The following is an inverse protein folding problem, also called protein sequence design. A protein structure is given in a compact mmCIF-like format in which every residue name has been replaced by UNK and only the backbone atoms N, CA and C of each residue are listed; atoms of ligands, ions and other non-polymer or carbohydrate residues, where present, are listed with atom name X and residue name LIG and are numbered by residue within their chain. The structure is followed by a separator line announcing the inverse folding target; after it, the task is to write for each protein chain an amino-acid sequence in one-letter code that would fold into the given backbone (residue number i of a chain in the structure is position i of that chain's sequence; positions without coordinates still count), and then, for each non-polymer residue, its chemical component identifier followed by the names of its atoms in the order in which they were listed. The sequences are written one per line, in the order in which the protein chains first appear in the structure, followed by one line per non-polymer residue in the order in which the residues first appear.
data_IF_107900892754
#
_entry.id   IF_107900892754
#
_cell.length_a   1.000
_cell.length_b   1.000
_cell.length_c   1.000
_cell.angle_alpha   90.00
_cell.angle_beta   90.00
_cell.angle_gamma   90.00
#
_symmetry.space_group_name_H-M   'P 1'
#
loop_
_entity.id
_entity.type
_entity.pdbx_description
1 polymer ?
#
# COMPACT_ATOMS: atom_id res chain seq x y z
N UNK A 1 -19.61 -15.43 14.50
CA UNK A 1 -18.24 -15.00 13.27
C UNK A 1 -19.35 -13.90 12.62
N UNK A 2 -19.23 -12.57 11.87
CA UNK A 2 -20.29 -11.62 11.35
C UNK A 2 -19.72 -12.15 10.00
N UNK A 3 -20.68 -12.33 8.72
CA UNK A 3 -20.28 -12.23 7.48
C UNK A 3 -20.78 -10.62 6.72
N UNK A 4 -19.79 -10.39 5.89
CA UNK A 4 -19.86 -9.31 5.22
C UNK A 4 -19.91 -9.56 3.51
N UNK A 5 -19.85 -8.64 2.78
CA UNK A 5 -20.36 -8.44 1.38
C UNK A 5 -21.31 -9.25 0.97
N UNK A 6 -21.21 -9.48 -0.49
CA UNK A 6 -22.55 -10.25 -1.55
C UNK A 6 -22.13 -10.53 -2.62
N UNK A 7 -23.05 -10.98 -3.32
CA UNK A 7 -22.93 -12.23 -4.27
C UNK A 7 -21.52 -13.25 -4.35
N UNK A 8 -20.56 -12.71 -5.46
CA UNK A 8 -19.28 -13.77 -5.03
C UNK A 8 -18.28 -13.04 -4.26
N UNK A 9 -18.73 -12.48 -3.57
CA UNK A 9 -17.48 -11.48 -2.68
C UNK A 9 -18.03 -11.51 -1.03
N UNK A 10 -18.23 -12.81 -0.80
CA UNK A 10 -18.56 -12.80 0.76
C UNK A 10 -17.78 -13.56 1.62
N UNK A 11 -17.39 -12.71 2.84
CA UNK A 11 -16.04 -12.89 4.29
C UNK A 11 -17.09 -13.23 5.14
N UNK A 12 -16.15 -14.11 6.24
CA UNK A 12 -16.29 -14.00 7.58
C UNK A 12 -14.97 -13.69 8.02
N UNK A 13 -15.36 -12.75 9.04
CA UNK A 13 -15.14 -11.43 9.62
C UNK A 13 -14.10 -12.30 10.72
N UNK A 14 -12.84 -12.55 11.05
CA UNK A 14 -11.63 -12.62 12.11
C UNK A 14 -10.87 -11.54 12.63
N UNK A 15 -11.72 -10.77 14.15
CA UNK A 15 -10.60 -9.83 14.10
C UNK A 15 -9.32 -10.31 15.40
N UNK A 16 -9.28 -11.33 15.52
CA UNK A 16 -8.81 -11.75 16.68
C UNK A 16 -7.48 -13.05 15.91
N UNK A 17 -7.23 -12.83 14.63
CA UNK A 17 -6.56 -14.14 13.52
C UNK A 17 -5.34 -14.26 13.81
N UNK A 18 -4.31 -12.80 14.50
CA UNK A 18 -2.95 -12.76 14.84
C UNK A 18 -2.66 -13.27 16.06
N UNK A 19 -1.92 -14.52 16.45
CA UNK A 19 -1.23 -15.39 17.86
C UNK A 19 -0.02 -14.53 17.58
N UNK A 20 -0.08 -13.55 18.53
CA UNK A 20 1.00 -12.68 19.01
C UNK A 20 1.74 -13.41 20.11
N UNK A 21 3.39 -13.52 20.48
CA UNK A 21 3.79 -14.10 21.35
C UNK A 21 2.88 -13.49 22.57
N UNK A 22 3.62 -14.20 23.93
CA UNK A 22 3.14 -13.56 25.35
C UNK A 22 3.43 -12.23 25.35
N UNK A 23 2.66 -11.18 25.54
CA UNK A 23 3.17 -10.04 26.15
C UNK A 23 3.27 -8.93 25.00
N UNK A 24 3.27 -9.82 23.94
CA UNK A 24 3.24 -8.77 22.66
C UNK A 24 1.56 -8.04 22.74
N UNK A 25 1.98 -6.63 21.86
CA UNK A 25 0.36 -6.32 21.59
C UNK A 25 1.00 -5.52 20.15
N UNK A 26 0.23 -5.20 19.21
CA UNK A 26 0.35 -4.63 17.60
C UNK A 26 0.63 -2.59 18.17
N UNK A 27 1.49 -2.45 17.47
CA UNK A 27 1.49 -1.30 17.21
C UNK A 27 0.21 -0.23 16.31
N UNK A 28 0.47 0.65 15.40
CA UNK A 28 -0.50 1.25 14.73
C UNK A 28 0.32 0.59 13.06
N UNK A 29 -0.60 -0.94 12.70
CA UNK A 29 -0.23 -1.79 11.81
C UNK A 29 -0.52 -0.59 10.36
N UNK A 30 0.87 -0.70 9.82
CA UNK A 30 0.06 0.19 8.13
C UNK A 30 0.15 -0.12 7.06
N UNK A 31 0.53 -1.53 7.13
CA UNK A 31 0.43 -2.46 5.55
C UNK A 31 0.72 -3.71 5.90
N UNK A 32 0.29 -4.55 4.95
CA UNK A 32 0.27 -5.84 4.99
C UNK A 32 0.38 -6.60 4.00
N UNK A 33 1.20 -7.73 3.60
CA UNK A 33 1.56 -8.56 2.47
C UNK A 33 1.45 -9.78 2.44
N UNK A 34 1.42 -10.69 1.48
CA UNK A 34 1.65 -12.31 1.42
C UNK A 34 2.68 -12.26 0.51
N UNK A 35 3.74 -13.70 0.94
CA UNK A 35 4.25 -14.22 0.26
C UNK A 35 3.59 -15.16 -0.69
N UNK A 36 4.40 -16.07 -1.44
CA UNK A 36 4.41 -17.22 -2.31
C UNK A 36 3.33 -18.24 -1.96
N UNK A 37 3.67 -18.23 -0.46
CA UNK A 37 3.39 -19.55 0.44
C UNK A 37 2.20 -19.27 1.43
N UNK A 38 1.65 -18.07 1.03
CA UNK A 38 0.46 -17.44 2.16
C UNK A 38 0.74 -16.74 3.56
N UNK A 39 2.29 -16.36 3.60
CA UNK A 39 2.52 -15.99 5.14
C UNK A 39 2.64 -15.16 4.72
N UNK A 40 2.09 -13.76 6.29
CA UNK A 40 1.40 -13.27 6.30
C UNK A 40 2.85 -12.16 6.70
N UNK A 41 2.80 -10.66 6.30
CA UNK A 41 4.09 -10.07 6.74
C UNK A 41 3.22 -8.67 7.56
N UNK A 42 2.87 -8.40 8.63
CA UNK A 42 2.54 -7.18 9.39
C UNK A 42 3.48 -6.14 9.46
N UNK A 43 3.06 -5.16 8.51
CA UNK A 43 4.24 -3.94 8.60
C UNK A 43 3.87 -3.29 9.46
N UNK A 44 4.24 -2.93 10.56
CA UNK A 44 3.74 -1.69 11.65
C UNK A 44 4.87 -0.80 12.64
N UNK A 45 4.02 0.47 13.06
CA UNK A 45 5.00 1.79 13.71
C UNK A 45 5.12 1.03 15.25
N UNK A 46 5.77 -0.10 14.88
CA UNK A 46 6.44 -0.43 16.87
C UNK A 46 7.65 -1.39 16.76
N UNK A 47 8.71 -1.53 17.16
CA UNK A 47 9.91 -2.68 17.45
C UNK A 47 9.14 -3.76 17.33
N UNK A 48 9.32 -4.80 16.72
CA UNK A 48 10.04 -5.19 15.67
C UNK A 48 9.01 -4.81 14.51
N UNK A 49 9.42 -4.10 13.64
CA UNK A 49 8.42 -3.01 12.45
C UNK A 49 7.64 -4.27 11.51
N UNK A 50 8.32 -5.58 11.12
CA UNK A 50 8.03 -6.60 10.17
C UNK A 50 7.80 -7.90 11.54
N UNK A 51 6.42 -8.54 11.76
CA UNK A 51 6.34 -9.70 11.89
C UNK A 51 5.55 -10.77 10.78
N UNK A 52 6.67 -11.73 10.95
CA UNK A 52 5.65 -12.64 10.09
C UNK A 52 4.98 -13.76 10.84
N UNK A 53 3.47 -14.06 10.19
CA UNK A 53 2.96 -14.80 10.26
C UNK A 53 2.62 -15.98 9.30
N UNK A 54 1.80 -17.53 10.05
CA UNK A 54 1.57 -18.26 9.18
C UNK A 54 0.28 -18.02 8.33
N UNK A 55 -0.56 -18.59 7.75
CA UNK A 55 -1.67 -18.25 7.41
C UNK A 55 -3.14 -18.36 8.08
N UNK A 56 -2.61 -19.42 9.33
CA UNK A 56 -3.86 -19.49 10.28
C UNK A 56 -3.26 -18.88 11.44
N UNK A 57 -2.25 -17.71 11.15
CA UNK A 57 -2.32 -16.40 12.57
C UNK A 57 -0.87 -16.94 13.47
N UNK A 58 -0.50 -18.32 13.37
CA UNK A 58 0.76 -18.52 13.98
C UNK A 58 1.82 -17.73 13.84
N UNK A 59 2.79 -17.09 15.03
CA UNK A 59 3.80 -16.43 14.64
C UNK A 59 5.11 -17.14 14.05
N UNK A 60 5.45 -16.82 13.27
CA UNK A 60 6.81 -17.43 12.62
C UNK A 60 7.87 -17.02 12.84
N UNK A 61 7.96 -15.05 12.97
CA UNK A 61 9.51 -14.40 13.09
C UNK A 61 8.96 -13.35 13.13
N UNK A 62 10.00 -12.45 13.16
CA UNK A 62 9.95 -10.78 13.32
C UNK A 62 11.49 -10.48 12.86
N UNK A 63 11.33 -8.84 12.13
CA UNK A 63 12.48 -8.46 11.75
C UNK A 63 12.82 -7.25 11.77
N UNK A 64 13.57 -6.57 11.24
CA UNK A 64 13.71 -5.00 10.97
C UNK A 64 13.97 -4.06 11.82
N UNK A 65 13.95 -4.21 13.19
CA UNK A 65 14.60 -3.71 13.93
C UNK A 65 15.81 -2.87 13.71
N UNK A 66 15.52 -1.41 13.78
CA UNK A 66 17.11 -0.11 13.78
C UNK A 66 17.14 0.07 12.09
N UNK A 67 16.67 -0.78 11.66
CA UNK A 67 16.71 -0.36 9.71
C UNK A 67 15.33 0.30 9.39
N UNK A 68 14.45 0.23 9.85
CA UNK A 68 13.25 0.75 9.64
C UNK A 68 12.75 1.86 10.64
N UNK A 69 12.27 3.17 10.09
CA UNK A 69 12.10 4.13 11.17
C UNK A 69 10.33 4.66 11.25
N UNK A 70 9.82 4.75 10.61
CA UNK A 70 8.56 4.55 9.92
C UNK A 70 7.57 4.16 8.98
N UNK A 71 7.33 3.02 9.35
CA UNK A 71 7.05 1.66 8.23
C UNK A 71 5.19 2.17 7.64
N UNK A 72 5.32 2.52 5.96
CA UNK A 72 4.25 2.92 5.75
C UNK A 72 3.83 1.68 5.00
N UNK A 73 3.89 1.58 3.78
CA UNK A 73 3.26 0.62 2.23
C UNK A 73 4.66 -0.41 2.83
N UNK A 74 3.66 -1.53 2.24
CA UNK A 74 4.49 -3.10 2.04
C UNK A 74 3.89 -4.04 0.62
N UNK A 75 4.53 -4.23 -0.22
CA UNK A 75 4.41 -4.85 -1.26
C UNK A 75 5.06 -6.41 -1.22
N UNK A 76 4.53 -7.47 -1.78
CA UNK A 76 5.66 -8.76 -1.99
C UNK A 76 5.32 -9.05 -3.34
N UNK A 77 6.16 -9.11 -3.99
CA UNK A 77 6.17 -9.74 -5.47
C UNK A 77 7.02 -10.48 -5.98
N UNK A 78 6.94 -11.88 -6.39
CA UNK A 78 7.69 -12.44 -6.59
C UNK A 78 8.70 -12.46 -5.17
N UNK A 79 8.11 -13.03 -4.14
CA UNK A 79 9.16 -13.35 -2.95
C UNK A 79 10.39 -12.24 -2.15
N UNK A 80 9.88 -11.15 -3.41
CA UNK A 80 10.74 -9.69 -2.69
C UNK A 80 10.09 -9.13 -2.11
N UNK A 81 10.31 -8.29 -0.98
CA UNK A 81 9.87 -7.29 0.08
C UNK A 81 10.01 -5.86 -0.69
N UNK A 82 8.93 -4.63 -0.96
CA UNK A 82 9.27 -3.94 -1.42
C UNK A 82 8.42 -2.72 -0.50
N UNK A 83 9.03 -2.15 0.04
CA UNK A 83 8.46 -1.11 1.40
C UNK A 83 8.91 0.48 1.58
N UNK A 84 8.09 1.19 1.85
CA UNK A 84 8.32 2.29 1.80
C UNK A 84 8.53 2.99 3.63
N UNK A 85 10.02 3.30 3.85
CA UNK A 85 10.46 3.84 5.34
C UNK A 85 9.89 5.49 5.30
N UNK A 86 8.24 5.68 5.87
CA UNK A 86 7.97 7.37 5.51
C UNK A 86 8.99 8.41 6.00
N UNK A 87 9.14 8.42 7.19
CA UNK A 87 9.82 9.60 7.85
C UNK A 87 11.31 9.77 7.74
N UNK A 88 12.06 8.51 7.04
CA UNK A 88 13.24 8.40 6.54
C UNK A 88 13.59 8.96 5.40
N UNK A 89 12.57 8.93 4.53
CA UNK A 89 12.35 9.25 3.31
C UNK A 89 13.30 8.52 2.30
N UNK A 90 12.72 7.47 1.84
CA UNK A 90 13.31 6.16 1.28
C UNK A 90 12.43 5.28 1.16
N UNK A 91 12.51 4.55 0.00
CA UNK A 91 11.89 2.85 -0.79
C UNK A 91 13.04 2.15 -0.38
N UNK A 92 12.72 0.97 0.05
CA UNK A 92 13.60 -0.01 0.39
C UNK A 92 13.28 -1.46 -0.22
N UNK A 93 13.96 -2.45 -0.88
CA UNK A 93 13.95 -3.76 -1.01
C UNK A 93 14.86 -4.83 -0.27
N UNK A 94 14.05 -5.75 0.06
CA UNK A 94 14.78 -6.47 0.99
C UNK A 94 14.16 -8.24 0.30
N UNK A 95 14.78 -9.37 0.60
CA UNK A 95 14.73 -10.40 0.56
C UNK A 95 13.10 -10.91 1.58
N UNK A 96 13.43 -12.20 1.58
CA UNK A 96 11.75 -12.28 2.72
C UNK A 96 12.58 -12.71 4.51
N UNK A 97 13.61 -12.63 4.10
CA UNK A 97 14.44 -12.69 5.60
C UNK A 97 15.10 -11.67 5.93
N UNK A 98 14.73 -10.38 5.43
CA UNK A 98 15.03 -8.88 5.72
C UNK A 98 16.50 -8.72 5.50
N UNK A 99 17.24 -9.56 4.31
CA UNK A 99 18.25 -9.39 4.12
C UNK A 99 17.90 -7.66 3.19
N UNK A 100 18.77 -6.63 3.15
CA UNK A 100 19.10 -5.44 2.09
C UNK A 100 19.27 -5.67 0.64
N UNK A 101 18.35 -5.60 -0.24
CA UNK A 101 18.76 -5.75 -1.49
C UNK A 101 19.22 -4.32 -2.10
N UNK A 102 17.92 -3.11 -1.68
CA UNK A 102 18.32 -1.64 -2.54
C UNK A 102 17.67 -0.55 -1.46
N UNK A 103 18.41 0.56 -1.79
CA UNK A 103 17.56 1.66 -1.07
C UNK A 103 17.34 2.99 -2.11
N UNK A 104 15.96 3.38 -2.31
CA UNK A 104 16.46 4.45 -3.16
C UNK A 104 16.20 5.92 -2.32
N UNK A 105 16.51 6.97 -2.57
CA UNK A 105 16.46 8.21 -1.63
C UNK A 105 17.55 8.11 -1.12
N UNK A 106 17.86 8.81 0.00
CA UNK A 106 18.54 9.33 1.17
C UNK A 106 18.34 9.62 2.57
N UNK A 107 18.67 8.09 3.26
CA UNK A 107 18.26 8.42 4.49
C UNK A 107 18.24 9.30 5.38
N UNK A 108 16.81 10.16 5.78
CA UNK A 108 16.79 11.42 6.66
C UNK A 108 16.90 12.76 5.60
N UNK A 109 16.88 12.55 4.52
CA UNK A 109 16.60 13.85 3.72
C UNK A 109 15.80 13.71 2.71
N UNK A 110 14.35 14.68 3.14
CA UNK A 110 13.59 14.89 2.60
C UNK A 110 13.70 16.07 1.05
N UNK A 111 13.48 15.88 0.06
CA UNK A 111 13.32 16.77 -1.52
C UNK A 111 12.30 18.00 -0.59
N UNK A 112 13.09 19.10 -1.91
CA UNK A 112 12.24 20.49 -1.18
C UNK A 112 10.92 20.66 -1.93
N UNK A 113 10.29 20.41 -1.30
CA UNK A 113 8.36 20.38 -1.98
C UNK A 113 8.19 21.75 -1.48
N UNK A 114 8.69 22.55 -0.24
CA UNK A 114 8.10 23.91 0.37
C UNK A 114 7.29 23.25 1.14
N UNK A 115 6.51 22.15 1.55
CA UNK A 115 6.03 21.26 2.18
C UNK A 115 6.48 21.68 4.04
N UNK A 116 5.42 22.45 4.54
CA UNK A 116 5.33 22.45 6.21
C UNK A 116 4.54 22.03 6.86
N UNK A 117 4.82 22.21 8.14
CA UNK A 117 3.51 21.10 8.98
C UNK A 117 2.09 21.92 8.76
N UNK A 118 1.96 22.69 8.21
CA UNK A 118 0.61 24.11 8.66
C UNK A 118 0.22 24.05 6.79
N UNK A 119 0.71 23.06 5.92
CA UNK A 119 0.50 23.35 4.72
C UNK A 119 -0.07 22.14 4.23
N UNK A 120 -1.28 22.02 3.89
CA UNK A 120 -2.39 21.02 3.58
C UNK A 120 -1.62 19.59 2.38
N UNK A 121 -1.19 21.09 1.02
CA UNK A 121 -0.79 20.29 0.39
C UNK A 121 0.74 21.18 -0.58
N UNK A 122 1.73 20.41 -0.76
CA UNK A 122 2.80 20.88 -1.19
C UNK A 122 2.84 22.05 -2.10
N UNK A 123 3.86 23.48 -1.70
CA UNK A 123 3.66 24.47 -2.64
C UNK A 123 3.96 23.98 -4.28
N UNK A 124 5.12 22.99 -4.35
CA UNK A 124 5.89 22.17 -5.59
C UNK A 124 6.31 20.77 -5.27
N UNK A 125 6.00 20.07 -6.40
CA UNK A 125 6.17 18.45 -6.56
C UNK A 125 8.04 18.69 -6.58
N UNK A 126 8.70 18.06 -5.71
CA UNK A 126 10.32 17.57 -6.18
C UNK A 126 10.68 16.55 -6.73
N UNK A 127 12.12 15.84 -6.50
CA UNK A 127 12.65 14.43 -6.64
C UNK A 127 12.39 13.64 -6.05
N UNK A 128 12.72 12.50 -5.98
CA UNK A 128 12.52 11.55 -4.48
C UNK A 128 13.46 11.69 -3.10
N UNK A 129 12.39 11.74 -2.61
CA UNK A 129 11.46 11.73 -1.50
C UNK A 129 10.96 12.89 -0.56
N UNK A 130 10.02 12.92 -0.51
CA UNK A 130 9.54 13.62 0.71
C UNK A 130 8.16 13.00 1.44
N UNK A 131 8.46 11.73 1.97
CA UNK A 131 7.26 10.78 2.71
C UNK A 131 6.63 9.80 1.91
N UNK A 132 7.94 9.56 1.01
CA UNK A 132 6.98 8.05 -0.08
C UNK A 132 5.94 6.97 1.05
N UNK A 133 5.22 6.60 0.41
CA UNK A 133 3.83 6.01 0.72
C UNK A 133 3.51 4.43 0.36
N UNK A 134 3.79 4.04 -0.58
CA UNK A 134 4.14 2.98 -1.68
C UNK A 134 5.31 2.62 -2.58
N UNK A 135 5.82 0.94 -2.65
CA UNK A 135 6.70 0.77 -4.17
C UNK A 135 5.86 -0.59 -4.05
N UNK A 136 5.65 -0.34 -5.60
CA UNK A 136 5.84 -1.84 -6.88
C UNK A 136 6.40 -2.01 -7.35
N UNK A 137 6.80 -3.26 -7.83
CA UNK A 137 7.86 -3.60 -9.14
C UNK A 137 6.54 -3.91 -10.39
N UNK A 138 6.75 -3.65 -11.56
CA UNK A 138 5.87 -3.68 -12.60
C UNK A 138 6.35 -5.20 -13.09
N UNK A 139 5.43 -5.32 -14.31
CA UNK A 139 6.07 -7.23 -14.80
C UNK A 139 7.41 -6.70 -15.37
N UNK A 140 7.71 -5.30 -15.91
CA UNK A 140 8.95 -4.57 -16.68
C UNK A 140 9.86 -4.43 -15.59
N UNK A 141 9.97 -5.09 -14.66
CA UNK A 141 11.04 -5.37 -13.64
C UNK A 141 11.18 -3.75 -13.15
N UNK A 142 10.41 -2.41 -13.30
CA UNK A 142 11.00 -0.83 -13.28
C UNK A 142 10.10 -1.03 -11.87
N UNK A 143 10.77 -0.61 -10.75
CA UNK A 143 10.06 0.08 -9.59
C UNK A 143 9.11 1.74 -9.42
N UNK A 144 7.79 1.10 -9.19
CA UNK A 144 6.84 2.81 -8.83
C UNK A 144 6.97 3.07 -7.77
N UNK A 145 7.39 4.05 -7.25
CA UNK A 145 7.19 4.91 -5.83
C UNK A 145 5.85 5.89 -5.90
N UNK A 146 4.77 5.73 -5.14
CA UNK A 146 4.17 6.84 -4.92
C UNK A 146 4.70 7.67 -3.55
N UNK A 147 4.74 9.00 -3.54
CA UNK A 147 5.30 9.97 -2.86
C UNK A 147 4.50 10.91 -2.54
N UNK A 148 3.95 10.78 -1.30
CA UNK A 148 1.86 11.35 -0.91
C UNK A 148 2.00 12.78 0.06
N UNK A 149 2.67 11.99 1.39
CA UNK A 149 2.38 13.31 2.58
C UNK A 149 3.08 14.42 2.78
N UNK A 150 4.16 14.43 1.90
CA UNK A 150 5.11 16.08 1.52
C UNK A 150 5.07 16.16 0.06
N UNK A 151 5.19 15.38 -1.04
CA UNK A 151 5.06 15.46 -2.42
C UNK A 151 3.53 14.88 -2.78
N UNK A 152 3.61 15.56 -4.11
CA UNK A 152 2.72 15.04 -4.94
C UNK A 152 3.11 14.40 -5.59
N UNK A 153 3.56 13.15 -6.20
CA UNK A 153 4.36 12.14 -7.25
C UNK A 153 4.29 11.01 -7.01
N UNK A 154 4.82 10.66 -8.09
CA UNK A 154 4.67 9.30 -8.17
C UNK A 154 6.42 9.39 -9.44
N UNK A 155 7.23 8.39 -8.88
CA UNK A 155 8.40 8.23 -9.20
C UNK A 155 8.91 7.05 -9.69
N UNK A 156 9.36 6.76 -11.13
CA UNK A 156 9.81 5.22 -11.91
C UNK A 156 10.84 5.63 -11.78
N UNK A 157 11.53 4.16 -11.57
CA UNK A 157 12.97 3.94 -11.62
C UNK A 157 13.23 2.41 -12.14
N UNK A 158 14.26 2.23 -12.73
CA UNK A 158 14.64 0.87 -13.25
C UNK A 158 15.16 -0.13 -12.06
N UNK A 159 15.26 -1.11 -13.02
CA UNK A 159 15.45 -2.61 -11.70
C UNK A 159 16.70 -2.01 -10.90
N UNK A 160 17.20 -1.63 -11.55
CA UNK A 160 18.94 -0.78 -10.74
C UNK A 160 18.81 0.06 -9.96
N UNK A 161 17.80 0.68 -10.09
CA UNK A 161 17.43 1.97 -9.30
C UNK A 161 18.33 3.46 -9.79
N UNK A 162 18.00 3.26 -10.91
CA UNK A 162 18.41 4.84 -11.67
C UNK A 162 16.81 5.24 -11.72
N UNK A 163 16.47 6.87 -11.58
CA UNK A 163 15.45 7.27 -11.52
C UNK A 163 14.99 7.60 -13.46
N UNK A 164 14.15 7.10 -13.79
CA UNK A 164 14.01 7.09 -15.16
C UNK A 164 12.54 8.52 -15.44
N UNK A 165 11.59 8.16 -14.42
CA UNK A 165 10.77 9.29 -14.97
C UNK A 165 10.31 9.81 -13.27
N UNK A 166 9.32 11.05 -13.44
CA UNK A 166 8.10 11.44 -12.29
C UNK A 166 7.20 11.80 -13.17
N UNK A 167 6.10 11.74 -12.05
CA UNK A 167 4.71 13.06 -13.13
C UNK A 167 3.69 13.45 -11.60
N UNK A 168 2.86 14.08 -12.13
CA UNK A 168 1.82 14.62 -11.27
C UNK A 168 2.46 15.82 -10.12
N UNK A 169 1.56 16.76 -9.93
CA UNK A 169 1.96 17.93 -9.52
C UNK A 169 0.69 18.05 -8.80
N UNK A 170 1.03 19.22 -7.48
CA UNK A 170 -0.18 19.37 -6.23
C UNK A 170 -1.47 19.81 -6.66
N UNK A 171 -2.34 19.34 -6.11
CA UNK A 171 -3.75 19.95 -6.81
C UNK A 171 -4.28 18.91 -6.75
N UNK A 172 -6.30 19.26 -6.83
CA UNK A 172 -6.84 18.46 -6.32
C UNK A 172 -8.24 18.24 -7.84
N UNK A 173 -7.70 19.14 -8.64
CA UNK A 173 -9.15 18.77 -9.95
C UNK A 173 -8.69 17.88 -11.01
N UNK A 174 -7.96 18.62 -11.80
CA UNK A 174 -7.10 17.47 -12.98
C UNK A 174 -6.62 16.53 -13.09
N UNK A 175 -6.32 15.98 -14.26
CA UNK A 175 -5.69 14.81 -14.42
C UNK A 175 -3.83 15.08 -14.05
N UNK A 176 -3.75 14.38 -13.36
CA UNK A 176 -2.50 14.41 -12.90
C UNK A 176 -2.32 15.11 -11.67
N UNK A 177 -3.34 16.00 -10.85
CA UNK A 177 -3.10 16.55 -10.19
C UNK A 177 -2.82 15.59 -8.67
N UNK A 178 -2.45 15.71 -7.71
CA UNK A 178 -2.42 14.80 -6.46
C UNK A 178 -2.84 15.11 -5.23
N UNK A 179 -3.57 15.16 -4.66
CA UNK A 179 -3.27 15.24 -3.33
C UNK A 179 -3.26 14.23 -2.19
N UNK A 180 -2.00 14.18 -1.98
CA UNK A 180 -1.56 12.53 -1.09
C UNK A 180 -1.62 11.38 -1.66
N UNK A 181 -0.97 11.28 -3.07
CA UNK A 181 -0.82 9.81 -3.66
C UNK A 181 -0.24 8.68 -2.42
N UNK A 182 -1.57 8.03 -2.00
CA UNK A 182 -1.06 7.23 -0.91
C UNK A 182 -0.52 5.69 -1.01
N UNK A 183 -0.88 5.04 -1.61
CA UNK A 183 -0.94 3.99 -2.61
C UNK A 183 -0.87 4.07 -3.55
N UNK A 184 -0.48 2.57 -4.65
CA UNK A 184 -0.51 2.33 -5.56
C UNK A 184 -0.16 1.18 -6.38
N UNK A 185 -0.66 0.96 -7.52
CA UNK A 185 -0.24 -0.64 -7.72
C UNK A 185 -0.36 -0.74 -9.57
N UNK A 186 0.76 -1.50 -9.82
CA UNK A 186 0.51 -2.05 -12.05
C UNK A 186 -0.06 -2.90 -12.30
N UNK A 187 -0.74 -3.16 -13.17
CA UNK A 187 -1.41 -4.44 -13.64
C UNK A 187 -0.21 -5.05 -14.35
N UNK A 188 -0.95 -6.09 -15.34
CA UNK A 188 0.13 -6.77 -15.74
C UNK A 188 0.53 -5.96 -17.11
N UNK A 189 -0.54 -5.34 -17.70
CA UNK A 189 -0.19 -4.62 -19.36
C UNK A 189 0.28 -3.08 -18.86
N UNK A 190 0.80 -3.10 -16.76
CA UNK A 190 1.35 -2.00 -17.01
C UNK A 190 0.68 -0.65 -17.18
N UNK A 191 -0.16 -0.47 -16.73
CA UNK A 191 -1.27 0.54 -16.22
C UNK A 191 -0.52 0.66 -14.59
N UNK A 192 -1.03 2.29 -13.82
CA UNK A 192 -0.66 2.63 -12.99
C UNK A 192 -1.85 2.98 -12.42
N UNK A 193 -2.38 2.65 -10.98
CA UNK A 193 -3.23 2.70 -10.63
C UNK A 193 -3.26 3.64 -9.65
N UNK A 194 -3.02 4.73 -9.04
CA UNK A 194 -2.62 5.71 -8.11
C UNK A 194 -3.76 6.14 -7.06
N UNK A 195 -4.07 5.63 -6.08
CA UNK A 195 -4.75 6.25 -4.28
C UNK A 195 -4.77 7.72 -4.21
N UNK A 196 -5.03 8.39 -5.27
CA UNK A 196 -4.59 9.72 -5.09
C UNK A 196 -6.61 10.25 -3.80
N UNK A 197 -5.60 10.30 -2.52
CA UNK A 197 -6.59 9.69 -1.29
C UNK A 197 -7.42 10.65 -0.97
N UNK A 198 -6.60 12.03 -0.56
CA UNK A 198 -7.99 13.27 -0.32
C UNK A 198 -8.38 13.88 -1.50
N UNK A 199 -8.32 13.31 -2.56
CA UNK A 199 -9.31 13.49 -3.81
C UNK A 199 -10.34 12.61 -4.09
N UNK A 200 -10.64 11.69 -3.30
CA UNK A 200 -11.16 10.80 -3.13
C UNK A 200 -11.55 10.13 -4.33
N UNK A 201 -10.43 9.36 -5.35
CA UNK A 201 -10.26 9.01 -6.38
C UNK A 201 -9.21 8.18 -6.77
N UNK A 202 -9.29 6.87 -7.50
CA UNK A 202 -8.34 6.33 -8.23
C UNK A 202 -7.93 6.96 -9.71
N UNK A 203 -6.53 7.41 -9.92
CA UNK A 203 -6.29 7.96 -11.20
C UNK A 203 -5.51 6.58 -11.90
N UNK A 204 -6.02 6.73 -13.03
CA UNK A 204 -4.97 5.72 -13.86
C UNK A 204 -4.08 5.96 -14.90
N UNK A 205 -2.76 5.52 -15.15
CA UNK A 205 -2.03 6.15 -16.13
C UNK A 205 -1.52 5.08 -16.94
N UNK A 206 -0.47 5.25 -17.86
CA UNK A 206 0.08 4.48 -18.81
C UNK A 206 1.51 4.02 -18.12
N UNK A 207 2.84 3.59 -17.90
CA UNK A 207 4.07 3.37 -17.57
C UNK A 207 4.78 4.50 -17.57
N UNK A 208 4.25 5.71 -18.10
CA UNK A 208 4.77 6.99 -18.68
C UNK A 208 4.55 7.81 -17.68
N UNK A 209 3.48 7.87 -17.49
CA UNK A 209 2.38 8.79 -16.70
C UNK A 209 1.43 9.73 -17.15
N UNK A 210 1.07 8.81 -18.51
CA UNK A 210 0.29 9.49 -19.22
C UNK A 210 -1.32 9.35 -18.18
N UNK A 211 -1.93 9.84 -17.94
CA UNK A 211 -3.18 10.27 -17.63
C UNK A 211 -3.98 9.03 -18.86
N UNK A 212 -4.98 8.20 -18.21
CA UNK A 212 -5.55 7.15 -19.30
C UNK A 212 -7.27 7.70 -18.63
N UNK A 213 -7.26 7.53 -17.49
CA UNK A 213 -8.49 6.89 -16.52
C UNK A 213 -8.49 7.76 -15.52
N UNK A 214 -10.17 7.98 -14.62
CA UNK A 214 -9.85 7.62 -13.09
C UNK A 214 -11.53 7.10 -12.54
N UNK A 215 -11.01 6.51 -11.64
CA UNK A 215 -12.20 6.20 -10.49
C UNK A 215 -13.00 6.75 -9.96
N UNK A 216 -13.75 7.54 -9.48
CA UNK A 216 -14.57 8.58 -8.69
C UNK A 216 -15.44 7.52 -7.79
N UNK A 217 -16.20 6.37 -7.59
CA UNK A 217 -17.19 5.80 -6.95
C UNK A 217 -15.98 5.33 -5.64
N UNK A 218 -15.38 6.06 -5.21
CA UNK A 218 -14.12 5.51 -4.22
C UNK A 218 -14.28 7.17 -2.94
N UNK A 219 -14.18 6.62 -1.95
CA UNK A 219 -13.79 7.24 -0.68
C UNK A 219 -12.31 7.65 -0.19
N UNK A 220 -11.43 8.33 -0.31
CA UNK A 220 -10.29 8.61 0.17
C UNK A 220 -9.10 7.27 0.34
N UNK A 221 -9.58 6.57 -0.74
CA UNK A 221 -8.79 5.47 -0.60
C UNK A 221 -7.25 5.37 -0.24
N UNK A 222 -6.74 4.57 1.12
CA UNK A 222 -5.57 4.22 1.62
C UNK A 222 -4.81 3.70 0.82
N UNK A 223 -5.56 2.07 -0.12
CA UNK A 223 -4.97 1.03 -0.57
C UNK A 223 -5.10 0.46 -1.74
N UNK A 224 -4.79 -0.11 -2.92
CA UNK A 224 -5.28 -0.87 -3.77
C UNK A 224 -4.15 -2.03 -3.91
N UNK A 225 -4.70 -3.13 -4.43
CA UNK A 225 -4.38 -4.53 -4.81
C UNK A 225 -5.04 -5.40 -5.95
N UNK A 226 -4.51 -5.65 -6.47
CA UNK A 226 -5.23 -6.58 -7.60
C UNK A 226 -4.91 -8.27 -7.90
N UNK A 227 -5.90 -8.83 -7.52
CA UNK A 227 -5.60 -10.14 -7.68
C UNK A 227 -5.48 -10.72 -9.28
N UNK A 228 -5.19 -12.15 -9.08
CA UNK A 228 -4.36 -12.72 -10.56
C UNK A 228 -5.55 -12.64 -11.53
N UNK A 229 -6.99 -12.42 -11.06
CA UNK A 229 -8.21 -11.95 -12.28
C UNK A 229 -8.38 -10.83 -12.47
N UNK A 230 -7.65 -9.98 -11.97
CA UNK A 230 -7.81 -8.55 -12.16
C UNK A 230 -8.94 -7.73 -11.44
N UNK A 231 -8.96 -8.40 -10.20
CA UNK A 231 -9.67 -7.73 -9.35
C UNK A 231 -9.49 -6.98 -8.82
N UNK A 232 -9.60 -5.67 -8.47
CA UNK A 232 -8.97 -4.67 -7.58
C UNK A 232 -9.60 -4.85 -6.19
N UNK A 233 -9.26 -4.58 -4.88
CA UNK A 233 -9.58 -4.36 -3.92
C UNK A 233 -9.36 -3.11 -3.05
N UNK A 234 -9.99 -2.40 -2.59
CA UNK A 234 -9.72 -1.10 -2.20
C UNK A 234 -10.16 -0.66 -0.57
N UNK A 235 -8.75 -0.34 -0.01
CA UNK A 235 -9.48 0.06 1.55
C UNK A 235 -9.44 1.58 1.31
N UNK A 236 -10.32 2.23 2.25
CA UNK A 236 -10.97 3.56 2.13
C UNK A 236 -10.99 3.67 3.83
N UNK A 237 -10.39 5.15 3.84
CA UNK A 237 -10.75 6.16 5.56
C UNK A 237 -12.36 6.24 5.30
N UNK A 238 -13.38 5.97 4.41
CA UNK A 238 -14.43 6.29 5.04
C UNK A 238 -15.08 4.44 5.45
N UNK A 239 -14.60 3.44 6.77
CA UNK A 239 -14.78 2.47 6.59
C UNK A 239 -15.32 1.50 5.94
N UNK A 240 -14.81 1.24 4.85
CA UNK A 240 -15.37 0.54 4.10
C UNK A 240 -13.94 -0.29 3.01
N UNK A 241 -14.50 -1.83 2.51
CA UNK A 241 -13.62 -2.55 1.56
C UNK A 241 -14.18 -2.27 -0.11
N UNK A 242 -13.50 -1.82 -0.97
CA UNK A 242 -14.43 -1.72 -2.31
C UNK A 242 -14.20 -2.76 -2.84
N UNK A 243 -14.71 -3.71 -4.04
CA UNK A 243 -14.18 -4.48 -4.37
C UNK A 243 -14.70 -4.05 -5.72
N UNK A 244 -13.97 -3.92 -7.27
CA UNK A 244 -14.23 -3.45 -8.38
C UNK A 244 -13.20 -3.99 -9.68
N UNK A 245 -14.27 -4.07 -10.73
CA UNK A 245 -13.33 -4.73 -11.81
C UNK A 245 -11.92 -4.13 -12.34
N UNK A 246 -11.37 -3.81 -13.52
CA UNK A 246 -10.35 -3.28 -13.72
C UNK A 246 -10.87 -1.74 -14.41
N UNK A 247 -12.01 -1.49 -14.90
CA UNK A 247 -12.78 -0.62 -15.20
C UNK A 247 -13.53 0.72 -14.11
N UNK A 248 -13.36 -0.21 -13.09
CA UNK A 248 -13.64 0.77 -11.56
C UNK A 248 -15.18 0.79 -11.32
N UNK A 249 -15.87 -0.49 -11.73
CA UNK A 249 -16.76 -1.14 -11.11
C UNK A 249 -16.86 -1.43 -10.53
N UNK A 250 -17.85 -1.11 -9.20
CA UNK A 250 -17.84 -1.77 -7.72
C UNK A 250 -18.83 -2.88 -8.37
N UNK A 251 -18.40 -4.04 -8.08
CA UNK A 251 -18.78 -5.49 -7.82
C UNK A 251 -19.58 -6.56 -6.28
N UNK A 252 -18.50 -5.35 -5.77
CA UNK A 252 -19.23 -5.47 -3.94
C UNK A 252 -18.98 -4.50 -3.36
N UNK A 253 -19.12 -4.02 -2.24
CA UNK A 253 -18.33 -2.88 -1.11
C UNK A 253 -19.14 -3.47 -0.03
N UNK A 254 -18.56 -3.38 1.11
CA UNK A 254 -18.76 -3.84 2.50
C UNK A 254 -18.09 -3.08 3.06
N UNK A 255 -18.92 -2.78 4.69
CA UNK A 255 -18.48 -2.08 6.32
C UNK A 255 -17.36 -2.52 6.33
N UNK A 256 -15.65 -1.77 6.69
CA UNK A 256 -15.13 -3.03 7.74
C UNK A 256 -14.41 -1.61 8.63
N UNK A 257 -13.55 -2.02 9.28
CA UNK A 257 -12.81 -0.75 9.93
C UNK A 257 -12.20 -0.12 9.50
N UNK A 258 -11.71 0.94 10.02
CA UNK A 258 -10.65 2.06 8.88
C UNK A 258 -9.02 1.52 8.27
N UNK A 259 -9.16 1.10 6.99
CA UNK A 259 -7.87 0.55 7.12
C UNK A 259 -7.02 1.48 6.47
N UNK A 260 -5.59 0.84 6.61
CA UNK A 260 -4.79 1.68 5.94
C UNK A 260 -3.88 0.95 4.95
N UNK A 261 -3.60 -0.62 4.80
CA UNK A 261 -3.01 -1.03 3.96
C UNK A 261 -4.09 -2.77 3.83
N UNK A 262 -4.02 -3.25 2.66
CA UNK A 262 -5.22 -4.05 2.54
C UNK A 262 -4.25 -5.20 1.56
N UNK A 263 -4.46 -6.34 1.48
CA UNK A 263 -3.50 -7.75 0.94
C UNK A 263 -4.43 -8.49 0.45
N UNK A 264 -4.67 -9.45 -0.59
CA UNK A 264 -5.29 -10.35 -0.54
C UNK A 264 -4.49 -11.46 -0.85
N UNK A 265 -4.58 -12.94 -0.05
CA UNK A 265 -3.84 -14.13 -0.51
C UNK A 265 -3.99 -14.73 -1.87
N UNK A 266 -3.59 -16.00 -1.90
CA UNK A 266 -3.49 -17.15 -3.35
C UNK A 266 -5.14 -17.62 -3.19
N UNK A 267 -6.03 -17.34 -2.48
CA UNK A 267 -7.36 -18.08 -1.72
C UNK A 267 -8.24 -17.23 -1.61
N UNK A 268 -8.03 -15.98 -1.80
CA UNK A 268 -8.89 -14.83 -1.96
C UNK A 268 -9.11 -14.19 -0.49
N UNK A 269 -8.03 -14.91 0.75
CA UNK A 269 -8.75 -14.51 2.04
C UNK A 269 -8.05 -12.75 1.88
N UNK A 270 -8.65 -11.78 2.35
CA UNK A 270 -8.50 -10.45 2.51
C UNK A 270 -7.64 -10.53 4.26
N UNK A 271 -6.57 -9.55 4.24
CA UNK A 271 -5.92 -8.52 5.48
C UNK A 271 -6.29 -7.27 5.38
N UNK A 272 -6.72 -6.73 5.77
CA UNK A 272 -6.80 -5.47 6.71
C UNK A 272 -5.51 -4.96 7.75
N UNK A 273 -4.60 -3.75 7.29
CA UNK A 273 -3.89 -3.56 8.47
C UNK A 273 -4.67 -2.31 8.66
N UNK A 274 -4.61 -2.36 9.99
CA UNK A 274 -5.53 -1.09 11.15
C UNK A 274 -4.37 -0.34 12.07
N UNK A 275 -4.17 0.95 11.62
CA UNK A 275 -3.28 1.61 12.02
C UNK A 275 -3.80 2.72 13.25
N UNK A 276 -4.94 2.95 13.12
CA UNK A 276 -5.92 3.26 14.83
C UNK A 276 -6.29 1.89 15.49
N UNK A 277 -6.41 1.05 14.61
CA UNK A 277 -7.12 -0.39 15.62
C UNK A 277 -5.84 -0.89 16.58
N UNK A 278 -4.87 -0.69 15.79
CA UNK A 278 -3.84 -1.13 15.84
C UNK A 278 -3.65 -2.78 15.52
N UNK A 279 -4.00 -3.83 15.11
CA UNK A 279 -4.82 -4.67 14.55
C UNK A 279 -4.54 -5.04 13.18
N UNK A 280 -4.82 -6.57 12.92
CA UNK A 280 -4.68 -7.33 11.78
C UNK A 280 -5.96 -8.09 11.59
N UNK A 281 -6.51 -7.13 10.61
CA UNK A 281 -7.93 -8.33 10.82
C UNK A 281 -8.56 -9.28 9.27
N UNK A 282 -8.54 -10.34 9.49
CA UNK A 282 -8.59 -11.27 8.36
C UNK A 282 -10.37 -11.39 8.11
N UNK A 283 -10.64 -11.43 6.64
CA UNK A 283 -12.07 -11.98 5.88
C UNK A 283 -11.45 -13.24 5.04
N UNK A 284 -12.20 -13.96 5.70
CA UNK A 284 -12.07 -15.30 5.03
C UNK A 284 -12.81 -15.47 4.18
N UNK A 285 -12.50 -15.44 2.79
CA UNK A 285 -13.73 -15.77 1.53
C UNK A 285 -14.63 -17.21 1.47
N UNK A 286 -15.76 -16.67 1.53
CA UNK A 286 -16.73 -18.15 1.50
C UNK A 286 -16.76 -18.42 0.05
N UNK A 287 -16.36 -19.52 -0.31
CA UNK A 287 -16.53 -20.29 -1.69
C UNK A 287 -17.70 -21.09 -1.88
#
# INVERSE_FOLDING_TARGET
MTTVGSGSYQYDVIESWAKLPAGWTFGPVSAVATDSRDRVYAFQRKDPPIIVFDRDGSYLGSWGSSAIKDPHGIAIIGDVIYLTDRDDHVALKFTLDGRPLMVLGTRGQASDTGATKDIELPPRSAGPFNKPTEMVVAPSGDLYVSDGYRNSRVHRFSAQGALLSSWGTPGKQEPGEFHLPHSLWVDPEGFVYVCDRENSRIQVFDGNGKFVSQWRDIHRPTDIYFNSQQVAYVSELRPSISILDRNGKVLARFDSPSGHGLWVDSVGDIYLAEAGGKRLTKYVHKR
#
